data_IF_017608994194
#
_entry.id   IF_017608994194
#
_cell.length_a   1.000
_cell.length_b   1.000
_cell.length_c   1.000
_cell.angle_alpha   90.00
_cell.angle_beta   90.00
_cell.angle_gamma   90.00
#
_symmetry.space_group_name_H-M   'P 1'
#
loop_
_entity.id
_entity.type
_entity.pdbx_description
1 polymer ?
#
# COMPACT_ATOMS: atom_id res chain seq x y z
N UNK A 1 -2.86 -55.07 -8.10
CA UNK A 1 -3.38 -53.70 -8.85
C UNK A 1 -3.50 -52.18 -8.23
N UNK A 2 -2.78 -51.48 -7.85
CA UNK A 2 -3.61 -50.00 -6.84
C UNK A 2 -3.80 -48.96 -8.46
N UNK A 3 -5.01 -48.39 -8.04
CA UNK A 3 -5.14 -47.75 -9.07
C UNK A 3 -5.31 -46.30 -8.31
N UNK A 4 -3.97 -45.77 -8.26
CA UNK A 4 -3.54 -44.07 -8.16
C UNK A 4 -4.44 -43.14 -8.56
N UNK A 5 -5.72 -42.89 -7.94
CA UNK A 5 -6.46 -41.42 -8.42
C UNK A 5 -5.53 -40.13 -8.12
N UNK A 6 -5.08 -39.78 -9.31
CA UNK A 6 -4.47 -38.34 -9.37
C UNK A 6 -5.72 -37.16 -9.50
N UNK A 7 -5.61 -37.04 -8.60
CA UNK A 7 -6.34 -35.51 -8.26
C UNK A 7 -5.88 -34.29 -8.71
N UNK A 8 -6.67 -33.69 -10.41
CA UNK A 8 -5.86 -32.82 -11.05
C UNK A 8 -6.12 -31.48 -10.06
N UNK A 9 -5.70 -30.75 -8.89
CA UNK A 9 -5.44 -29.60 -8.81
C UNK A 9 -6.05 -28.49 -9.44
N UNK A 10 -7.06 -28.29 -10.43
CA UNK A 10 -6.81 -27.23 -11.32
C UNK A 10 -6.80 -26.13 -10.39
N UNK A 11 -5.83 -25.31 -10.57
CA UNK A 11 -6.05 -23.94 -9.95
C UNK A 11 -6.68 -23.18 -10.57
N UNK A 12 -8.04 -22.84 -9.37
CA UNK A 12 -8.76 -21.69 -9.62
C UNK A 12 -8.17 -20.81 -10.23
N UNK A 13 -8.27 -20.02 -11.04
CA UNK A 13 -7.72 -18.93 -11.57
C UNK A 13 -8.59 -17.76 -11.51
N UNK A 14 -9.00 -17.20 -10.42
CA UNK A 14 -10.14 -16.37 -9.56
C UNK A 14 -9.90 -15.61 -10.77
N UNK A 15 -11.05 -15.25 -11.21
CA UNK A 15 -11.64 -14.41 -11.97
C UNK A 15 -11.50 -12.86 -11.94
N UNK A 16 -10.94 -12.06 -12.16
CA UNK A 16 -10.70 -10.64 -11.97
C UNK A 16 -12.30 -10.05 -12.10
N UNK A 17 -12.40 -9.02 -10.92
CA UNK A 17 -13.49 -8.41 -10.65
C UNK A 17 -13.64 -7.04 -11.74
N UNK A 18 -14.59 -6.66 -12.44
CA UNK A 18 -14.84 -5.54 -13.00
C UNK A 18 -15.14 -4.03 -11.89
N UNK A 19 -14.60 -3.42 -12.00
CA UNK A 19 -14.85 -2.58 -10.43
C UNK A 19 -16.25 -1.87 -11.46
N UNK A 20 -16.89 -1.22 -10.46
CA UNK A 20 -18.05 -0.22 -10.48
C UNK A 20 -17.98 0.71 -9.95
N UNK A 21 -18.68 1.96 -10.42
CA UNK A 21 -18.79 3.63 -9.71
C UNK A 21 -19.55 3.61 -8.10
N UNK A 22 -18.61 3.85 -7.19
CA UNK A 22 -19.56 3.74 -5.92
C UNK A 22 -18.97 2.65 -5.41
N UNK A 23 -18.61 1.56 -6.20
CA UNK A 23 -18.74 -0.30 -4.88
C UNK A 23 -17.38 -0.11 -3.68
N UNK A 24 -18.16 -0.63 -2.77
CA UNK A 24 -17.55 -0.99 -1.79
C UNK A 24 -16.74 -2.44 -1.59
N UNK A 25 -15.80 -1.92 -1.24
CA UNK A 25 -14.52 -3.48 -0.86
C UNK A 25 -14.25 -3.68 0.52
N UNK A 26 -14.76 -4.57 0.54
CA UNK A 26 -14.58 -5.29 2.28
C UNK A 26 -13.96 -6.48 2.48
N UNK A 27 -13.30 -7.11 1.15
CA UNK A 27 -12.49 -8.33 0.90
C UNK A 27 -11.46 -8.04 -0.05
N UNK A 28 -10.00 -8.78 0.11
CA UNK A 28 -9.46 -8.42 -1.14
C UNK A 28 -9.97 -8.84 -2.44
N UNK A 29 -9.54 -8.13 -3.35
CA UNK A 29 -10.05 -8.00 -4.75
C UNK A 29 -8.58 -8.24 -5.93
N UNK A 30 -9.16 -8.65 -7.23
CA UNK A 30 -7.93 -8.27 -8.08
C UNK A 30 -9.09 -7.65 -9.38
N UNK A 31 -8.85 -6.66 -9.83
CA UNK A 31 -9.44 -5.77 -10.72
C UNK A 31 -9.01 -6.44 -11.67
N UNK A 32 -10.24 -6.16 -13.30
CA UNK A 32 -9.98 -6.78 -14.63
C UNK A 32 -9.10 -5.51 -15.17
N UNK A 33 -7.97 -5.33 -16.56
CA UNK A 33 -7.08 -4.72 -17.11
C UNK A 33 -8.61 -4.30 -17.75
N UNK A 34 -8.13 -2.46 -17.62
CA UNK A 34 -9.21 -1.47 -18.51
C UNK A 34 -9.04 -0.63 -18.57
N UNK A 35 -10.28 0.44 -18.84
CA UNK A 35 -10.49 1.61 -18.40
C UNK A 35 -11.32 1.95 -17.77
N UNK A 36 -11.98 2.65 -16.58
CA UNK A 36 -13.35 2.60 -16.23
C UNK A 36 -13.26 3.90 -15.86
N UNK A 37 -14.22 4.37 -15.40
CA UNK A 37 -15.12 6.04 -15.68
C UNK A 37 -15.80 5.59 -14.00
N UNK A 38 -15.69 6.67 -12.91
CA UNK A 38 -16.05 6.50 -11.58
C UNK A 38 -16.23 7.76 -11.46
N UNK A 39 -17.23 8.52 -11.16
CA UNK A 39 -17.54 10.21 -10.52
C UNK A 39 -17.10 9.69 -8.79
N UNK A 40 -18.33 8.75 -8.43
CA UNK A 40 -18.43 8.64 -7.12
C UNK A 40 -16.71 7.93 -6.65
N UNK A 41 -16.32 7.12 -7.57
CA UNK A 41 -14.69 6.54 -7.51
C UNK A 41 -14.91 4.93 -6.69
N UNK A 42 -14.37 4.77 -5.32
CA UNK A 42 -14.46 3.39 -5.27
C UNK A 42 -13.88 3.49 -3.40
N UNK A 43 -14.52 2.87 -3.00
CA UNK A 43 -14.71 2.67 -0.98
C UNK A 43 -13.86 1.39 -0.39
N UNK A 44 -12.55 1.70 0.04
CA UNK A 44 -12.33 0.37 0.63
C UNK A 44 -12.25 0.58 2.29
N UNK A 45 -13.22 -0.34 2.95
CA UNK A 45 -13.52 -0.03 4.66
C UNK A 45 -13.28 -1.73 5.03
N UNK A 46 -13.01 -1.81 6.24
CA UNK A 46 -12.65 -2.87 6.57
C UNK A 46 -11.23 -3.70 7.18
N UNK A 47 -10.57 -4.76 7.49
CA UNK A 47 -9.13 -5.00 7.64
C UNK A 47 -8.29 -6.25 6.90
N UNK A 48 -7.11 -5.63 6.77
CA UNK A 48 -6.35 -7.05 5.99
C UNK A 48 -6.78 -7.45 4.38
N UNK A 49 -7.30 -5.73 3.31
CA UNK A 49 -7.37 -6.31 2.40
C UNK A 49 -6.66 -5.81 1.47
N UNK A 50 -6.56 -6.50 0.38
CA UNK A 50 -5.73 -5.93 -1.03
C UNK A 50 -6.14 -5.26 -2.26
N UNK A 51 -5.94 -4.62 -2.57
CA UNK A 51 -6.85 -4.14 -3.92
C UNK A 51 -5.57 -4.45 -4.90
N UNK A 52 -5.58 -4.91 -5.64
CA UNK A 52 -4.65 -5.25 -6.60
C UNK A 52 -5.43 -4.87 -8.07
N UNK A 53 -4.89 -2.92 -8.64
CA UNK A 53 -5.50 -2.80 -9.91
C UNK A 53 -5.35 -3.72 -11.27
N UNK A 54 -4.26 -4.66 -11.20
CA UNK A 54 -3.60 -5.26 -12.22
C UNK A 54 -3.46 -4.08 -13.65
N UNK A 55 -2.57 -2.55 -13.25
CA UNK A 55 -2.80 -1.74 -14.03
C UNK A 55 -3.54 -0.98 -14.93
N UNK A 56 -5.20 -1.20 -14.16
CA UNK A 56 -6.28 -0.35 -14.71
C UNK A 56 -6.35 0.95 -14.13
N UNK A 57 -7.10 1.44 -15.28
CA UNK A 57 -7.00 2.84 -15.19
C UNK A 57 -8.58 3.07 -14.42
N UNK A 58 -8.74 4.36 -13.38
CA UNK A 58 -9.76 4.13 -13.15
C UNK A 58 -10.02 6.16 -13.23
N UNK A 59 -10.57 6.88 -13.88
CA UNK A 59 -10.99 7.81 -14.33
C UNK A 59 -12.17 8.52 -13.74
N UNK A 60 -11.75 10.26 -13.07
CA UNK A 60 -13.41 11.05 -13.30
C UNK A 60 -13.52 12.14 -14.29
N UNK A 61 -14.83 12.66 -14.05
CA UNK A 61 -15.38 13.48 -14.94
C UNK A 61 -15.60 14.67 -14.32
N UNK A 62 -15.88 14.51 -13.09
CA UNK A 62 -16.80 15.51 -12.06
C UNK A 62 -15.45 15.41 -10.98
N UNK A 63 -14.47 15.52 -10.56
CA UNK A 63 -13.39 15.52 -9.78
C UNK A 63 -13.80 14.94 -8.35
N UNK A 64 -14.14 13.71 -8.35
CA UNK A 64 -14.35 13.20 -7.05
C UNK A 64 -12.96 12.66 -6.44
N UNK A 65 -13.27 11.75 -5.76
CA UNK A 65 -12.16 10.83 -4.98
C UNK A 65 -12.36 9.42 -5.92
N UNK A 66 -10.96 9.37 -6.28
CA UNK A 66 -10.46 8.03 -6.58
C UNK A 66 -10.68 6.64 -6.15
N UNK A 67 -9.74 6.49 -5.07
CA UNK A 67 -10.15 5.48 -4.10
C UNK A 67 -9.86 5.72 -2.82
N UNK A 68 -11.16 5.97 -1.95
CA UNK A 68 -11.34 6.43 -0.47
C UNK A 68 -11.29 5.33 0.23
N UNK A 69 -10.22 5.46 1.04
CA UNK A 69 -10.06 4.55 2.22
C UNK A 69 -10.66 4.81 3.91
N UNK A 70 -11.61 4.08 4.30
CA UNK A 70 -12.44 5.04 5.72
C UNK A 70 -12.46 3.61 6.23
N UNK A 71 -11.72 4.45 7.84
CA UNK A 71 -12.20 3.54 8.75
C UNK A 71 -11.52 1.73 8.67
N UNK A 72 -10.43 2.07 8.05
CA UNK A 72 -9.71 0.52 7.55
C UNK A 72 -8.12 0.36 8.57
N UNK A 73 -8.13 -0.90 8.66
CA UNK A 73 -6.48 -1.44 8.55
C UNK A 73 -6.28 -2.80 8.20
N UNK A 74 -4.43 -2.26 8.03
CA UNK A 74 -4.06 -3.29 7.09
C UNK A 74 -3.91 -3.62 5.48
N UNK A 75 -4.82 -2.38 4.93
CA UNK A 75 -5.05 -2.30 3.96
C UNK A 75 -4.11 -2.11 2.79
N UNK A 76 -3.63 -3.00 1.43
CA UNK A 76 -2.75 -2.40 0.31
C UNK A 76 -3.36 -2.69 -0.95
N UNK A 77 -2.58 -1.12 -1.38
CA UNK A 77 -3.65 -0.64 -2.69
C UNK A 77 -2.58 -0.75 -3.57
N UNK A 78 -2.48 -1.59 -4.82
CA UNK A 78 -0.82 -1.29 -5.97
C UNK A 78 -1.53 -1.24 -7.30
N UNK A 79 -1.14 -1.09 -8.10
CA UNK A 79 -0.77 -1.17 -9.29
C UNK A 79 -2.19 -0.56 -10.20
N UNK A 80 -2.96 0.57 -9.63
CA UNK A 80 -3.43 1.58 -9.90
C UNK A 80 -3.21 2.74 -10.70
N UNK A 81 -4.09 3.09 -11.72
CA UNK A 81 -3.72 4.63 -12.67
C UNK A 81 -4.82 5.16 -12.20
N UNK A 82 -5.06 6.36 -11.77
CA UNK A 82 -6.01 6.93 -11.09
C UNK A 82 -5.47 8.77 -11.86
N UNK A 83 -6.95 9.18 -12.37
CA UNK A 83 -6.75 9.68 -13.64
C UNK A 83 -7.86 11.46 -13.00
N UNK A 84 -7.53 12.03 -12.74
CA UNK A 84 -8.67 13.55 -13.09
C UNK A 84 -9.29 13.57 -11.90
N UNK A 85 -8.96 12.81 -10.73
CA UNK A 85 -9.65 13.36 -9.35
C UNK A 85 -9.48 14.11 -8.91
N UNK A 86 -10.34 15.07 -7.75
CA UNK A 86 -9.93 15.42 -6.94
C UNK A 86 -8.40 15.56 -6.21
N UNK A 87 -9.10 13.72 -5.54
CA UNK A 87 -8.03 13.66 -4.64
C UNK A 87 -8.17 11.78 -5.17
N UNK A 88 -6.76 11.54 -5.80
CA UNK A 88 -6.11 10.24 -6.46
C UNK A 88 -6.90 9.08 -4.88
N UNK A 89 -5.71 9.56 -3.83
CA UNK A 89 -6.10 8.59 -2.57
C UNK A 89 -6.59 9.29 -1.90
N UNK A 90 -7.60 9.62 -0.83
CA UNK A 90 -8.25 9.80 -0.11
C UNK A 90 -8.68 8.60 0.62
N UNK A 91 -7.50 9.06 2.15
CA UNK A 91 -7.37 7.72 3.18
C UNK A 91 -7.39 9.03 4.71
N UNK A 92 -8.48 8.32 5.61
CA UNK A 92 -9.16 8.80 6.55
C UNK A 92 -9.33 7.50 7.58
N UNK A 93 -8.85 8.07 9.02
CA UNK A 93 -9.22 7.73 10.40
C UNK A 93 -8.54 5.71 10.10
N UNK A 94 -7.08 5.48 9.01
CA UNK A 94 -6.81 4.42 9.05
C UNK A 94 -5.46 4.02 9.27
N UNK A 95 -5.34 3.11 9.71
CA UNK A 95 -3.38 2.54 9.52
C UNK A 95 -3.31 1.91 9.07
N UNK A 96 -1.99 1.54 8.90
CA UNK A 96 -1.30 0.46 8.07
C UNK A 96 -1.88 0.83 6.48
N UNK A 97 -2.18 1.49 6.12
CA UNK A 97 -2.44 1.50 4.74
C UNK A 97 -1.01 1.55 3.71
N UNK A 98 -1.21 1.14 3.00
CA UNK A 98 0.17 0.94 1.76
C UNK A 98 -0.38 0.95 0.37
N UNK A 99 0.10 2.19 -0.13
CA UNK A 99 -0.12 2.70 -1.55
C UNK A 99 1.05 2.47 -2.48
N UNK A 100 1.60 1.50 -2.94
CA UNK A 100 2.53 1.18 -3.82
C UNK A 100 2.15 1.17 -5.34
N UNK A 101 3.41 1.18 -6.20
CA UNK A 101 3.28 0.93 -7.36
C UNK A 101 2.36 1.74 -8.07
N UNK A 102 1.61 2.67 -7.69
CA UNK A 102 0.53 3.70 -8.44
C UNK A 102 0.79 4.82 -9.35
N UNK A 103 -0.03 5.15 -10.04
CA UNK A 103 0.28 6.20 -11.19
C UNK A 103 -0.79 6.95 -10.98
N UNK A 104 -0.45 8.08 -10.36
CA UNK A 104 -1.23 9.57 -9.71
C UNK A 104 -1.48 10.69 -10.78
N UNK A 105 -2.22 10.81 -12.04
CA UNK A 105 -2.09 11.74 -13.09
C UNK A 105 -3.17 12.72 -13.30
N UNK A 106 -2.77 14.04 -13.39
CA UNK A 106 -3.23 15.28 -13.01
C UNK A 106 -4.65 14.74 -12.59
N UNK A 107 -4.48 14.87 -11.54
CA UNK A 107 -5.71 14.41 -10.03
C UNK A 107 -4.95 15.86 -9.36
N UNK A 108 -6.21 17.38 -9.07
CA UNK A 108 -5.97 18.27 -8.42
C UNK A 108 -4.77 17.69 -7.01
N UNK A 109 -5.15 17.07 -6.22
CA UNK A 109 -3.81 16.30 -4.86
C UNK A 109 -3.59 14.62 -5.52
N UNK A 110 -2.84 14.38 -5.37
CA UNK A 110 -2.25 12.78 -5.51
C UNK A 110 -2.69 12.23 -4.50
N UNK A 111 -2.39 12.64 -2.90
CA UNK A 111 -3.00 11.63 -1.96
C UNK A 111 -3.38 12.43 -0.78
N UNK A 112 -4.11 12.09 -0.56
CA UNK A 112 -4.48 13.39 0.91
C UNK A 112 -5.03 12.15 2.12
N UNK A 113 -4.03 12.38 2.96
CA UNK A 113 -3.92 12.03 4.63
C UNK A 113 -4.87 12.43 5.56
N UNK A 114 -5.85 11.96 6.51
CA UNK A 114 -6.66 12.87 7.49
C UNK A 114 -6.52 11.80 8.60
N UNK A 115 -5.86 12.11 9.76
CA UNK A 115 -5.65 11.31 11.00
C UNK A 115 -5.23 9.63 10.50
N UNK A 116 -4.34 9.64 10.07
CA UNK A 116 -3.61 8.14 9.36
C UNK A 116 -2.49 8.20 10.18
N UNK A 117 -1.91 6.84 10.50
CA UNK A 117 -0.85 6.55 11.40
C UNK A 117 -0.34 4.89 10.47
N UNK A 118 1.31 4.63 10.34
CA UNK A 118 1.82 3.58 10.43
C UNK A 118 1.77 3.09 9.10
N UNK A 119 1.52 4.34 7.65
CA UNK A 119 1.15 3.74 6.54
C UNK A 119 2.34 4.34 5.51
N UNK A 120 1.91 3.92 4.49
CA UNK A 120 3.22 4.44 3.22
C UNK A 120 3.02 4.33 1.92
N UNK A 121 3.06 5.52 1.70
CA UNK A 121 2.98 5.46 0.11
C UNK A 121 4.54 5.72 -0.90
N UNK A 122 4.14 4.99 -1.63
CA UNK A 122 5.50 4.91 -2.76
C UNK A 122 5.20 5.12 -3.92
N UNK A 123 4.56 6.24 -5.09
CA UNK A 123 3.65 6.27 -6.16
C UNK A 123 4.79 6.83 -6.97
N UNK A 124 4.50 6.87 -8.43
CA UNK A 124 4.59 7.62 -9.15
C UNK A 124 3.63 9.38 -9.46
N UNK A 125 3.69 10.31 -9.01
CA UNK A 125 2.63 11.34 -8.88
C UNK A 125 3.21 12.42 -9.90
N UNK A 126 2.41 12.54 -10.64
CA UNK A 126 1.71 14.14 -11.48
C UNK A 126 0.40 14.65 -11.46
N UNK A 127 0.50 14.79 -9.87
CA UNK A 127 -0.83 15.72 -9.69
C UNK A 127 -0.18 17.09 -10.18
N UNK A 128 -1.59 18.13 -10.13
CA UNK A 128 -1.81 19.79 -10.56
C UNK A 128 -1.21 20.79 -9.44
N UNK A 129 -1.89 20.15 -8.47
CA UNK A 129 -1.06 21.19 -7.07
C UNK A 129 0.16 20.80 -6.11
N UNK A 130 -0.02 19.12 -5.70
CA UNK A 130 0.67 18.72 -4.44
C UNK A 130 0.24 17.30 -4.86
N UNK A 131 1.70 16.67 -4.49
CA UNK A 131 1.72 15.14 -4.65
C UNK A 131 0.74 14.51 -3.31
N UNK A 132 0.70 15.35 -1.89
CA UNK A 132 0.19 15.21 -0.80
C UNK A 132 -0.11 15.77 -0.27
N UNK A 133 -1.61 15.43 0.70
CA UNK A 133 -1.82 16.40 1.54
C UNK A 133 -1.85 15.76 3.04
N UNK A 134 -1.19 16.20 4.07
CA UNK A 134 -1.38 15.33 5.41
C UNK A 134 -2.08 16.23 6.66
N UNK A 135 -2.93 15.80 7.38
CA UNK A 135 -4.07 16.74 8.13
C UNK A 135 -3.70 15.50 9.12
N UNK A 136 -3.23 15.79 10.78
CA UNK A 136 -3.40 15.24 11.91
C UNK A 136 -2.77 13.46 11.94
N UNK A 137 -2.09 13.39 11.04
CA UNK A 137 -1.40 12.01 10.08
C UNK A 137 0.12 12.02 10.81
N UNK A 138 0.37 10.99 11.34
CA UNK A 138 2.06 10.74 11.78
C UNK A 138 2.29 9.37 11.32
N UNK A 139 3.97 9.41 11.67
CA UNK A 139 4.31 7.90 11.66
C UNK A 139 3.86 7.52 10.41
N UNK A 140 4.01 7.81 9.46
CA UNK A 140 3.90 7.25 7.72
C UNK A 140 5.22 7.60 6.90
N UNK A 141 4.89 6.91 5.68
CA UNK A 141 6.76 6.99 5.25
C UNK A 141 5.90 7.65 3.66
N UNK A 142 5.95 8.68 3.24
CA UNK A 142 5.88 9.09 2.03
C UNK A 142 7.33 9.10 0.94
N UNK A 143 7.16 8.83 0.08
CA UNK A 143 7.86 8.57 -0.67
C UNK A 143 7.35 8.69 -2.50
N UNK A 144 7.95 9.42 -3.77
CA UNK A 144 7.83 9.41 -4.75
C UNK A 144 9.54 9.01 -5.78
N UNK A 145 8.33 8.40 -6.46
CA UNK A 145 9.68 7.87 -7.88
C UNK A 145 10.21 9.48 -8.75
N UNK A 146 9.16 10.37 -8.59
CA UNK A 146 9.91 11.32 -9.44
C UNK A 146 9.51 12.71 -8.83
N UNK A 147 9.73 12.93 -7.47
CA UNK A 147 9.54 13.87 -6.52
C UNK A 147 10.24 13.92 -5.50
N UNK A 148 10.73 15.29 -4.87
CA UNK A 148 11.70 15.06 -3.58
C UNK A 148 10.44 16.19 -2.70
N UNK A 149 9.66 15.38 -1.51
CA UNK A 149 8.96 16.37 -0.71
C UNK A 149 10.04 17.10 0.21
N UNK A 150 9.71 18.17 0.01
CA UNK A 150 10.09 19.37 1.43
C UNK A 150 9.11 20.09 2.05
N UNK A 151 8.35 19.49 2.40
CA UNK A 151 7.25 20.40 3.08
C UNK A 151 6.98 19.82 4.89
N UNK A 152 6.48 20.84 5.68
CA UNK A 152 6.49 20.59 7.07
C UNK A 152 5.86 19.54 7.43
N UNK A 153 5.12 18.65 6.67
CA UNK A 153 4.57 17.02 6.77
C UNK A 153 5.28 16.52 6.87
N UNK A 154 7.31 16.15 7.28
CA UNK A 154 8.15 15.45 7.01
C UNK A 154 8.97 15.88 8.30
N UNK A 155 7.90 16.32 9.44
CA UNK A 155 7.93 16.38 10.86
C UNK A 155 7.73 15.62 11.39
N UNK A 156 6.72 15.37 11.25
CA UNK A 156 5.78 14.15 11.91
C UNK A 156 5.76 12.96 10.76
N UNK A 157 6.10 12.49 9.87
CA UNK A 157 6.94 11.77 9.00
C UNK A 157 7.69 11.24 8.10
N UNK A 158 8.15 10.03 7.78
CA UNK A 158 9.27 9.89 6.87
C UNK A 158 9.49 9.89 5.81
N UNK A 159 10.21 11.27 5.29
CA UNK A 159 10.26 11.40 3.69
C UNK A 159 10.98 11.00 2.79
N UNK A 160 10.92 10.73 1.37
CA UNK A 160 12.10 10.93 0.68
C UNK A 160 12.62 9.60 0.89
N UNK A 161 12.39 8.29 1.61
CA UNK A 161 12.78 7.07 1.90
C UNK A 161 12.79 6.22 0.57
N UNK A 162 13.93 5.55 0.57
CA UNK A 162 14.05 4.57 -0.89
C UNK A 162 12.97 3.45 -0.95
N UNK A 163 13.08 2.66 -1.50
CA UNK A 163 11.88 2.00 -2.16
C UNK A 163 11.89 0.61 -0.68
N UNK A 164 13.26 0.87 -0.53
CA UNK A 164 13.71 -0.82 0.35
C UNK A 164 12.89 -0.50 1.91
N UNK A 165 13.34 0.81 2.00
CA UNK A 165 12.76 1.68 3.56
C UNK A 165 11.42 1.34 3.55
N UNK A 166 10.76 1.58 2.46
CA UNK A 166 9.44 1.28 2.53
C UNK A 166 8.81 -0.35 2.53
N UNK A 167 9.51 -1.17 1.91
CA UNK A 167 9.08 -2.46 1.80
C UNK A 167 9.30 -2.51 3.28
N UNK A 168 10.48 -2.34 3.91
CA UNK A 168 11.33 -3.08 5.34
C UNK A 168 9.80 -2.36 6.08
N UNK A 169 9.63 -1.22 6.04
CA UNK A 169 8.10 -0.67 6.97
C UNK A 169 6.97 -1.60 7.01
N UNK A 170 6.63 -2.21 5.17
CA UNK A 170 5.49 -2.88 5.24
C UNK A 170 5.27 -4.16 6.17
N UNK A 171 6.25 -4.74 6.54
CA UNK A 171 6.86 -5.74 6.71
C UNK A 171 5.65 -5.74 8.65
N UNK A 172 5.58 -6.81 8.71
CA UNK A 172 4.72 -6.61 10.32
C UNK A 172 5.56 -6.49 11.37
N UNK A 173 5.72 -5.49 12.07
CA UNK A 173 6.86 -5.52 12.78
C UNK A 173 6.61 -6.56 14.16
N UNK A 174 7.49 -7.16 14.22
CA UNK A 174 7.25 -8.15 15.26
C UNK A 174 7.48 -7.67 16.76
N UNK A 175 6.21 -8.05 17.52
CA UNK A 175 6.13 -7.41 18.61
C UNK A 175 7.52 -7.62 19.26
N UNK A 176 8.00 -6.83 19.93
CA UNK A 176 9.26 -6.98 20.70
C UNK A 176 9.47 -7.85 21.46
N UNK A 177 8.08 -8.36 22.21
CA UNK A 177 8.60 -9.92 23.08
C UNK A 177 8.88 -10.65 22.03
N UNK A 178 8.66 -11.10 20.96
CA UNK A 178 8.58 -12.22 19.76
C UNK A 178 9.53 -11.73 19.08
N UNK A 179 10.34 -10.97 19.01
CA UNK A 179 11.47 -10.18 18.77
C UNK A 179 12.61 -10.77 19.93
N UNK A 180 12.37 -10.23 20.82
CA UNK A 180 13.32 -10.56 22.14
C UNK A 180 13.09 -12.32 22.06
N UNK A 181 12.21 -12.79 22.16
CA UNK A 181 12.11 -14.81 21.93
C UNK A 181 12.88 -15.01 20.36
N UNK A 182 12.69 -14.52 19.61
CA UNK A 182 13.05 -14.94 18.68
C UNK A 182 14.56 -14.74 18.22
N UNK A 183 14.97 -13.30 18.92
CA UNK A 183 16.74 -13.22 18.62
C UNK A 183 17.04 -13.93 19.78
N UNK A 184 16.20 -14.33 21.30
CA UNK A 184 17.14 -15.34 22.48
C UNK A 184 17.30 -17.31 21.78
N UNK A 185 16.19 -17.14 20.98
CA UNK A 185 16.58 -18.49 20.49
C UNK A 185 17.64 -18.57 19.30
N UNK A 186 17.78 -17.51 18.32
CA UNK A 186 18.78 -17.93 17.00
C UNK A 186 19.86 -17.06 17.51
N UNK A 187 19.83 -16.21 18.35
CA UNK A 187 21.11 -15.20 18.92
C UNK A 187 21.75 -15.74 20.18
N UNK A 188 20.70 -16.53 21.17
CA UNK A 188 20.91 -16.70 22.37
C UNK A 188 22.13 -18.18 21.81
N UNK A 189 23.63 -17.66 22.53
CA UNK A 189 24.92 -18.35 22.57
C UNK A 189 25.78 -18.07 21.54
N UNK A 190 25.77 -17.01 20.66
CA UNK A 190 26.59 -16.47 19.41
C UNK A 190 27.21 -15.24 20.22
N UNK A 191 28.82 -15.33 20.71
CA UNK A 191 29.61 -14.04 21.01
C UNK A 191 28.72 -12.70 20.04
N UNK A 192 29.46 -11.96 20.51
CA UNK A 192 29.21 -10.75 19.52
C UNK A 192 30.00 -10.68 18.22
N UNK A 193 30.88 -11.28 17.90
CA UNK A 193 31.67 -11.50 16.75
C UNK A 193 30.85 -12.41 15.82
N UNK A 194 30.01 -14.05 16.65
CA UNK A 194 29.35 -14.61 15.63
C UNK A 194 28.06 -13.88 15.31
N UNK A 195 27.61 -12.92 15.92
CA UNK A 195 26.58 -12.33 15.59
C UNK A 195 26.71 -11.53 14.59
N UNK A 196 27.68 -10.71 14.65
CA UNK A 196 28.35 -9.63 13.34
C UNK A 196 28.54 -10.30 12.20
N UNK A 197 29.64 -12.08 12.74
CA UNK A 197 29.50 -12.56 10.83
C UNK A 197 28.09 -12.98 10.39
N UNK A 198 27.15 -13.28 11.40
CA UNK A 198 26.06 -14.12 10.98
C UNK A 198 24.74 -13.02 10.41
N UNK A 199 25.10 -12.13 10.69
CA UNK A 199 23.74 -10.81 10.21
C UNK A 199 24.64 -10.02 8.61
N UNK A 200 26.06 -9.97 9.18
CA UNK A 200 26.71 -9.63 7.41
C UNK A 200 26.80 -10.56 6.43
N UNK A 201 26.87 -12.61 6.77
CA UNK A 201 26.90 -13.06 5.94
C UNK A 201 25.75 -13.40 4.79
N UNK A 202 24.94 -12.78 5.29
CA UNK A 202 23.60 -12.31 3.95
C UNK A 202 24.09 -11.49 3.56
N UNK A 203 24.52 -10.47 3.40
CA UNK A 203 25.03 -9.43 2.47
C UNK A 203 26.42 -9.93 1.34
N UNK A 204 26.78 -11.19 1.54
CA UNK A 204 27.97 -11.42 0.83
C UNK A 204 27.49 -12.79 -0.25
#
# INVERSE_FOLDING_TARGET
MKWILFILLVPVVGACIVPEDGMLIDKSVEFCTGVYYFDSGIKVSGENIKVDCAGSVLKSWSFGKGISIEHAKNVTVHECRLLSYKYGFYVRNSSRVFLIDNHLLKNLVGARFVSVSDSALFNHDVSLLQPIESELSENNIFSFTNKVLETSICESNHCNVDRQGVELFMLPRTDKNKMGIWLSENIGGKTKAKLHNWVFSVFN
#
